data_IF_566508280802
#
_entry.id   IF_566508280802
#
_cell.length_a   1.000
_cell.length_b   1.000
_cell.length_c   1.000
_cell.angle_alpha   90.00
_cell.angle_beta   90.00
_cell.angle_gamma   90.00
#
_symmetry.space_group_name_H-M   'P 1'
#
loop_
_entity.id
_entity.type
_entity.pdbx_description
1 polymer ?
#
# COMPACT_ATOMS: atom_id res chain seq x y z
N UNK A 1 0.33 19.02 14.78
CA UNK A 1 0.09 18.04 15.19
C UNK A 1 -0.05 16.52 14.56
N UNK A 2 0.17 15.81 14.30
CA UNK A 2 0.19 15.07 13.32
C UNK A 2 -1.18 14.17 13.04
N UNK A 3 -1.33 13.94 11.93
CA UNK A 3 -3.49 13.59 11.55
C UNK A 3 -3.14 12.12 10.84
N UNK A 4 -3.98 11.45 10.98
CA UNK A 4 -4.06 10.08 10.32
C UNK A 4 -4.46 9.85 9.23
N UNK A 5 -3.90 8.50 8.48
CA UNK A 5 -4.49 8.32 7.01
C UNK A 5 -5.26 7.30 6.95
N UNK A 6 -6.09 7.24 5.70
CA UNK A 6 -7.04 6.18 5.47
C UNK A 6 -6.07 6.05 4.10
N UNK A 7 -6.02 4.42 3.92
CA UNK A 7 -5.29 3.49 2.64
C UNK A 7 -6.94 2.69 2.16
N UNK A 8 -6.52 2.86 0.74
CA UNK A 8 -7.78 1.88 0.10
C UNK A 8 -6.56 0.74 -0.73
N UNK A 9 -6.52 -0.23 -0.68
CA UNK A 9 -5.43 -1.18 -0.69
C UNK A 9 -6.17 -1.86 -1.93
N UNK A 10 -5.74 -2.58 -3.08
CA UNK A 10 -6.06 -3.75 -3.89
C UNK A 10 -5.08 -4.48 -4.02
N UNK A 11 -4.91 -5.97 -4.35
CA UNK A 11 -3.79 -6.65 -4.80
C UNK A 11 -4.57 -7.45 -6.04
N UNK A 12 -3.35 -7.62 -7.03
CA UNK A 12 -3.52 -8.44 -7.73
C UNK A 12 -2.57 -9.67 -8.18
N UNK A 13 -3.00 -10.83 -8.32
CA UNK A 13 -1.75 -11.64 -8.66
C UNK A 13 -1.44 -11.65 -10.40
N UNK A 14 -0.63 -11.54 -10.47
CA UNK A 14 -0.08 -11.54 -12.11
C UNK A 14 -0.10 -12.88 -12.66
N UNK A 15 1.27 -13.38 -11.79
CA UNK A 15 1.53 -15.02 -12.60
C UNK A 15 1.93 -15.15 -10.78
N UNK A 16 2.45 -16.61 -11.06
CA UNK A 16 3.20 -17.57 -10.13
C UNK A 16 3.93 -16.46 -9.01
N UNK A 17 3.30 -16.33 -7.56
CA UNK A 17 4.11 -15.59 -7.22
C UNK A 17 4.24 -13.88 -6.86
N UNK A 18 3.94 -13.45 -8.65
CA UNK A 18 4.33 -12.02 -8.50
C UNK A 18 2.82 -11.33 -8.64
N UNK A 19 3.00 -10.56 -7.77
CA UNK A 19 1.65 -9.38 -7.26
C UNK A 19 1.88 -7.99 -7.75
N UNK A 20 0.47 -7.90 -8.39
CA UNK A 20 0.95 -5.88 -7.79
C UNK A 20 -0.26 -5.73 -6.76
N UNK A 21 0.71 -4.80 -6.21
CA UNK A 21 -0.11 -3.87 -4.83
C UNK A 21 -0.23 -2.62 -5.31
N UNK A 22 -1.44 -2.18 -5.44
CA UNK A 22 -2.03 -0.57 -5.98
C UNK A 22 -3.01 -0.06 -4.37
N UNK A 23 -2.76 0.95 -4.18
CA UNK A 23 -3.34 2.05 -3.49
C UNK A 23 -3.81 3.51 -3.43
N UNK A 24 -4.42 3.68 -2.54
CA UNK A 24 -4.69 5.16 -2.11
C UNK A 24 -3.95 5.50 -1.07
N UNK A 25 -3.66 6.89 -0.69
CA UNK A 25 -3.45 7.41 0.72
C UNK A 25 -3.64 8.45 0.56
N UNK A 26 -4.78 8.91 1.77
CA UNK A 26 -5.89 9.89 2.22
C UNK A 26 -5.76 10.89 3.33
N UNK A 27 -6.22 11.60 3.56
CA UNK A 27 -6.48 12.16 4.57
C UNK A 27 -7.92 12.89 4.86
N UNK A 28 -9.21 12.38 4.97
CA UNK A 28 -10.17 12.77 4.87
C UNK A 28 -10.52 13.01 3.23
N UNK A 29 -10.95 14.45 2.88
CA UNK A 29 -11.03 14.42 1.20
C UNK A 29 -9.95 14.80 0.83
N UNK A 30 -8.31 14.79 0.86
CA UNK A 30 -7.49 14.81 0.42
C UNK A 30 -6.45 13.67 0.77
N UNK A 31 -5.75 13.77 -0.87
CA UNK A 31 -5.23 12.83 -1.27
C UNK A 31 -3.37 13.59 -0.48
N UNK A 32 -2.64 12.55 0.08
CA UNK A 32 -1.46 12.49 0.41
C UNK A 32 -0.61 12.05 -0.39
N UNK A 33 -0.03 13.22 -1.52
CA UNK A 33 1.46 12.79 -2.16
C UNK A 33 2.71 12.55 -1.32
N UNK A 34 3.53 11.86 -1.76
CA UNK A 34 5.15 11.61 -1.18
C UNK A 34 4.85 11.05 0.15
N UNK A 35 3.71 10.03 0.40
CA UNK A 35 3.83 9.37 1.26
C UNK A 35 4.11 8.04 1.03
N UNK A 36 5.17 7.57 2.04
CA UNK A 36 6.29 6.45 1.66
C UNK A 36 5.25 5.16 1.97
N UNK A 37 5.66 3.88 1.04
CA UNK A 37 4.58 2.83 1.48
C UNK A 37 5.86 1.42 1.20
N UNK A 38 5.78 0.83 2.44
CA UNK A 38 6.48 -0.01 2.56
C UNK A 38 5.30 -1.65 2.38
N UNK A 39 6.06 -2.58 1.86
CA UNK A 39 5.00 -3.85 1.71
C UNK A 39 6.13 -4.69 1.73
N UNK A 40 5.23 -5.65 2.22
CA UNK A 40 6.51 -6.81 3.51
C UNK A 40 7.56 -6.48 3.86
N UNK A 41 8.02 -4.98 4.59
CA UNK A 41 8.71 -4.88 4.85
C UNK A 41 10.66 -4.82 3.79
N UNK A 42 10.05 -4.99 2.51
CA UNK A 42 10.90 -5.81 1.63
C UNK A 42 11.26 -4.92 0.32
N UNK A 43 9.47 -4.09 -0.01
CA UNK A 43 10.13 -3.21 -1.39
C UNK A 43 9.23 -1.93 -0.53
N UNK A 44 9.46 -0.20 -1.36
CA UNK A 44 8.66 0.58 -0.74
C UNK A 44 8.88 1.36 -2.46
N UNK A 45 7.64 2.47 -2.15
CA UNK A 45 7.48 3.45 -3.08
C UNK A 45 7.16 4.48 -2.47
N UNK A 46 6.40 5.59 -3.39
CA UNK A 46 5.76 6.98 -3.21
C UNK A 46 4.61 7.01 -3.86
N UNK A 47 3.90 7.54 -3.22
CA UNK A 47 2.71 8.20 -3.51
C UNK A 47 2.89 9.19 -4.52
N UNK A 48 1.80 9.34 -5.61
CA UNK A 48 2.17 10.35 -6.53
C UNK A 48 0.83 11.81 -5.82
N UNK A 49 1.06 12.87 -7.15
CA UNK A 49 0.14 13.88 -6.60
C UNK A 49 -1.39 13.61 -6.57
N UNK A 50 -1.96 12.23 -6.94
CA UNK A 50 -3.25 11.89 -6.58
C UNK A 50 -3.18 10.59 -5.32
N UNK A 51 -2.20 10.54 -4.54
CA UNK A 51 -2.37 10.01 -3.66
C UNK A 51 -2.36 8.26 -3.79
N UNK A 52 -1.79 8.67 -5.03
CA UNK A 52 -1.81 6.89 -5.99
C UNK A 52 -0.69 6.21 -5.60
N UNK A 53 -0.64 5.05 -5.49
CA UNK A 53 0.94 4.38 -5.62
C UNK A 53 0.35 2.87 -6.18
N UNK A 54 1.52 2.33 -7.02
CA UNK A 54 1.60 1.10 -7.57
C UNK A 54 3.03 0.48 -7.13
N UNK A 55 3.16 -0.94 -6.66
CA UNK A 55 4.56 -1.80 -6.70
C UNK A 55 4.10 -3.47 -6.97
N UNK A 56 4.87 -3.80 -8.05
CA UNK A 56 5.18 -5.04 -8.31
C UNK A 56 6.06 -6.04 -7.36
N UNK A 57 5.73 -6.90 -6.80
CA UNK A 57 7.00 -7.91 -6.23
C UNK A 57 6.60 -9.21 -5.98
N UNK A 58 7.38 -10.15 -5.88
CA UNK A 58 7.17 -11.56 -5.41
C UNK A 58 7.41 -11.56 -4.22
N UNK A 59 5.95 -12.24 -3.88
CA UNK A 59 5.72 -13.43 -2.51
C UNK A 59 4.96 -14.21 -2.09
N UNK A 60 5.13 -14.98 -2.05
CA UNK A 60 4.59 -16.31 -1.11
C UNK A 60 3.32 -16.51 -0.23
N UNK A 61 3.92 -15.41 0.80
CA UNK A 61 3.29 -15.19 1.54
C UNK A 61 1.53 -15.21 1.74
N UNK A 62 0.96 -15.84 2.32
CA UNK A 62 -1.00 -15.71 2.10
C UNK A 62 -1.45 -14.10 2.68
N UNK A 63 -0.93 -13.25 3.29
CA UNK A 63 -0.89 -12.31 4.18
C UNK A 63 0.09 -11.19 3.47
N UNK A 64 -0.41 -10.05 3.37
CA UNK A 64 0.67 -9.06 2.44
C UNK A 64 0.20 -7.54 4.00
N UNK A 65 1.69 -7.31 4.47
CA UNK A 65 1.76 -6.70 5.01
C UNK A 65 2.16 -5.57 5.02
N UNK A 66 1.57 -3.83 5.03
CA UNK A 66 2.09 -2.90 4.54
C UNK A 66 2.36 -1.90 5.98
N UNK A 67 2.70 -1.01 5.83
CA UNK A 67 3.83 0.27 6.35
C UNK A 67 3.38 1.84 5.58
N UNK A 68 2.66 2.93 6.20
CA UNK A 68 2.62 3.89 5.60
C UNK A 68 3.14 4.65 6.40
N UNK A 69 4.45 5.72 5.95
CA UNK A 69 4.42 6.89 6.71
C UNK A 69 5.06 8.25 6.05
N UNK A 70 4.79 9.26 6.40
CA UNK A 70 4.95 10.55 6.14
C UNK A 70 5.46 11.63 7.23
N UNK A 71 6.07 12.85 7.02
CA UNK A 71 6.65 13.21 7.89
C UNK A 71 4.92 13.93 8.92
N UNK A 72 4.26 14.15 8.27
CA UNK A 72 2.99 15.20 9.08
C UNK A 72 1.61 14.12 9.61
N UNK A 73 2.41 13.04 9.59
CA UNK A 73 0.80 12.23 10.30
C UNK A 73 1.27 10.83 10.60
N UNK A 74 0.66 10.19 11.51
CA UNK A 74 1.14 8.94 12.32
C UNK A 74 1.79 7.84 11.23
N UNK A 75 2.49 7.05 11.56
CA UNK A 75 2.88 5.95 11.23
C UNK A 75 1.46 5.04 11.33
N UNK A 76 1.19 4.61 9.87
CA UNK A 76 0.22 3.29 9.96
C UNK A 76 0.93 1.56 9.59
N UNK A 77 0.71 0.81 10.10
CA UNK A 77 1.14 -0.26 9.40
C UNK A 77 -0.26 -1.34 9.88
N UNK A 78 -0.40 -2.07 8.95
CA UNK A 78 -1.76 -3.23 9.17
C UNK A 78 -1.26 -4.00 7.72
N UNK A 79 -2.42 -5.37 7.65
CA UNK A 79 -2.45 -6.40 6.61
C UNK A 79 -3.20 -6.77 5.73
N UNK A 80 -3.50 -6.78 4.47
CA UNK A 80 -4.14 -7.15 3.74
C UNK A 80 -4.06 -8.91 3.31
N UNK A 81 -5.33 -9.55 3.43
CA UNK A 81 -4.86 -11.08 2.82
C UNK A 81 -5.26 -11.13 1.66
N UNK A 82 -4.05 -11.52 0.62
CA UNK A 82 -4.57 -11.61 -0.91
C UNK A 82 -5.86 -12.37 -1.36
N UNK A 83 -6.69 -11.59 -1.90
CA UNK A 83 -8.07 -12.19 -2.37
C UNK A 83 -7.52 -12.82 -3.60
N UNK A 84 -8.15 -14.26 -3.43
CA UNK A 84 -7.54 -15.37 -4.29
C UNK A 84 -8.73 -15.14 -5.81
N UNK A 85 -8.67 -14.51 -6.37
CA UNK A 85 -9.14 -14.22 -8.20
C UNK A 85 -8.77 -15.55 -9.15
N UNK A 86 -9.98 -16.55 -8.53
CA UNK A 86 -10.22 -18.26 -9.10
C UNK A 86 -10.76 -17.41 -10.63
N UNK A 87 -10.12 -17.45 -11.58
CA UNK A 87 -10.07 -16.70 -13.20
C UNK A 87 -10.36 -18.63 -13.68
#
# INVERSE_FOLDING_TARGET
MKKNFTILIWIYVLCSQQLLVKGVVVSGDHFVEGAKVFISDSVNTFTDQNGEFSIAFKSTAGMIRYTVTHLNYFELTDSVKKKKEII
#
